data_IF_549918493309
#
_entry.id   IF_549918493309
#
_cell.length_a   1.000
_cell.length_b   1.000
_cell.length_c   1.000
_cell.angle_alpha   90.00
_cell.angle_beta   90.00
_cell.angle_gamma   90.00
#
_symmetry.space_group_name_H-M   'P 1'
#
loop_
_entity.id
_entity.type
_entity.pdbx_description
1 polymer ?
#
# COMPACT_ATOMS: atom_id res chain seq x y z
N UNK A 1 31.60 20.45 30.25
CA UNK A 1 31.30 19.45 31.56
C UNK A 1 29.83 19.10 31.83
N UNK A 2 29.71 17.68 30.39
CA UNK A 2 28.50 17.19 31.15
C UNK A 2 28.50 15.51 31.22
N UNK A 3 29.02 15.06 32.28
CA UNK A 3 29.31 13.50 32.31
C UNK A 3 28.18 12.60 31.97
N UNK A 4 28.62 11.71 31.31
CA UNK A 4 27.17 10.52 31.08
C UNK A 4 28.04 9.50 31.95
N UNK A 5 26.98 9.76 32.63
CA UNK A 5 27.52 8.28 34.13
C UNK A 5 27.10 6.81 33.05
N UNK A 6 28.21 6.14 33.00
CA UNK A 6 27.63 4.84 32.14
C UNK A 6 27.24 3.75 33.48
N UNK A 7 26.53 3.23 33.30
CA UNK A 7 25.41 2.27 34.22
C UNK A 7 26.26 1.38 34.17
N UNK A 8 27.40 0.95 34.89
CA UNK A 8 27.93 -0.45 35.28
C UNK A 8 26.20 -1.46 35.76
N UNK A 9 26.57 -2.72 34.69
CA UNK A 9 25.76 -3.67 34.87
C UNK A 9 26.65 -4.78 35.67
N UNK A 10 25.95 -4.73 37.11
CA UNK A 10 26.08 -5.68 38.48
C UNK A 10 25.70 -7.32 37.65
N UNK A 11 26.90 -8.28 37.91
CA UNK A 11 26.90 -9.22 37.54
C UNK A 11 27.84 -10.11 36.40
N UNK A 12 29.05 -9.74 35.81
CA UNK A 12 29.86 -10.13 35.30
C UNK A 12 30.98 -10.89 36.11
N UNK A 13 30.53 -12.31 36.06
CA UNK A 13 31.68 -13.51 36.60
C UNK A 13 32.40 -13.59 35.93
N UNK A 14 34.09 -13.96 36.67
CA UNK A 14 35.14 -13.87 35.52
C UNK A 14 35.72 -15.31 35.41
N UNK A 15 35.31 -15.94 34.33
CA UNK A 15 35.51 -17.46 33.82
C UNK A 15 34.63 -18.06 32.67
N UNK A 16 33.66 -17.17 32.02
CA UNK A 16 33.58 -18.11 30.59
C UNK A 16 34.44 -17.81 29.66
N UNK A 17 34.90 -18.53 28.80
CA UNK A 17 35.34 -18.43 26.94
C UNK A 17 34.39 -17.51 26.16
N UNK A 18 35.07 -16.33 25.71
CA UNK A 18 33.91 -15.42 24.76
C UNK A 18 33.65 -16.24 23.88
N UNK A 19 32.56 -16.69 23.93
CA UNK A 19 31.94 -17.12 22.50
C UNK A 19 31.22 -16.33 21.75
N UNK A 20 32.02 -16.55 20.56
CA UNK A 20 31.75 -15.81 19.33
C UNK A 20 30.50 -15.35 19.50
N UNK A 21 29.61 -14.29 19.79
CA UNK A 21 28.40 -13.67 19.30
C UNK A 21 28.01 -14.42 18.15
N UNK A 22 27.61 -15.17 17.51
CA UNK A 22 26.82 -15.56 16.51
C UNK A 22 25.44 -14.79 16.38
N UNK A 23 26.12 -13.47 16.54
CA UNK A 23 24.63 -12.54 16.29
C UNK A 23 24.76 -12.21 15.14
N UNK A 24 24.33 -13.42 13.98
CA UNK A 24 23.75 -13.35 12.78
C UNK A 24 22.88 -12.38 12.74
N UNK A 25 22.85 -11.16 13.10
CA UNK A 25 21.30 -10.12 13.05
C UNK A 25 21.57 -9.71 11.21
N UNK A 26 20.52 -9.53 11.07
CA UNK A 26 19.62 -9.21 9.48
C UNK A 26 20.23 -7.82 10.07
N UNK A 27 21.30 -7.26 9.00
CA UNK A 27 22.04 -5.73 9.18
C UNK A 27 20.84 -5.08 8.61
N UNK A 28 20.60 -3.89 8.80
CA UNK A 28 19.78 -3.33 8.81
C UNK A 28 19.84 -2.17 7.98
N UNK A 29 19.91 -2.52 6.37
CA UNK A 29 19.95 -2.19 5.29
C UNK A 29 19.19 -0.88 4.83
N UNK A 30 17.81 -0.62 5.62
CA UNK A 30 16.62 0.32 5.18
C UNK A 30 17.07 1.09 6.48
N UNK A 31 16.66 2.50 5.76
CA UNK A 31 16.74 3.55 6.64
C UNK A 31 14.71 3.87 6.61
N UNK A 32 14.69 4.48 8.25
CA UNK A 32 13.44 4.98 8.39
C UNK A 32 12.60 5.61 6.86
N UNK A 33 13.42 6.61 6.20
CA UNK A 33 13.03 7.04 4.85
C UNK A 33 12.21 5.50 4.09
N UNK A 34 13.00 5.17 3.47
CA UNK A 34 12.57 3.62 2.65
C UNK A 34 11.41 3.03 3.34
N UNK A 35 11.52 2.82 4.64
CA UNK A 35 10.01 2.08 5.38
C UNK A 35 9.18 2.97 5.00
N UNK A 36 8.89 4.29 5.81
CA UNK A 36 8.16 4.91 4.88
C UNK A 36 7.36 5.11 3.79
N UNK A 37 8.55 4.96 2.70
CA UNK A 37 7.82 5.05 1.60
C UNK A 37 8.15 3.87 0.29
N UNK A 38 8.16 3.10 1.41
CA UNK A 38 7.94 1.25 0.62
C UNK A 38 6.47 0.88 0.98
N UNK A 39 5.86 1.33 2.63
CA UNK A 39 4.50 1.86 2.94
C UNK A 39 3.98 2.45 2.20
N UNK A 40 4.04 3.41 2.14
CA UNK A 40 3.48 4.60 1.24
C UNK A 40 2.95 4.10 -0.38
N UNK A 41 4.32 3.37 -1.20
CA UNK A 41 4.59 3.27 -2.56
C UNK A 41 3.66 2.05 -2.42
N UNK A 42 3.80 1.14 -0.97
CA UNK A 42 3.12 -0.07 -1.61
C UNK A 42 1.42 -0.15 -1.42
N UNK A 43 0.88 0.89 -0.50
CA UNK A 43 -0.14 1.44 -0.96
C UNK A 43 -1.19 1.93 -2.02
N UNK A 44 0.27 2.78 -2.64
CA UNK A 44 -0.36 2.97 -3.79
C UNK A 44 0.49 2.39 -5.44
N UNK A 45 -0.91 1.72 -5.66
CA UNK A 45 -0.93 0.86 -6.62
C UNK A 45 -1.52 1.10 -8.22
N UNK A 46 -1.15 0.34 -8.97
CA UNK A 46 -2.04 0.24 -10.49
C UNK A 46 -3.45 0.41 -10.02
N UNK A 47 -3.77 -0.79 -9.00
CA UNK A 47 -5.09 -0.74 -8.60
C UNK A 47 -5.67 0.40 -8.43
N UNK A 48 -5.15 1.72 -7.79
CA UNK A 48 -5.74 2.43 -7.72
C UNK A 48 -6.28 3.61 -8.51
N UNK A 49 -5.82 3.11 -9.98
CA UNK A 49 -6.24 3.65 -10.89
C UNK A 49 -7.46 2.80 -11.97
N UNK A 50 -7.11 1.49 -12.11
CA UNK A 50 -7.60 0.45 -12.87
C UNK A 50 -8.88 -0.05 -12.01
N UNK A 51 -8.97 -0.29 -10.30
CA UNK A 51 -10.12 -0.31 -9.35
C UNK A 51 -10.53 0.65 -9.15
N UNK A 52 -10.28 2.14 -9.06
CA UNK A 52 -11.28 3.53 -8.90
C UNK A 52 -12.32 3.30 -10.16
N UNK A 53 -11.59 3.35 -11.42
CA UNK A 53 -11.99 3.64 -12.11
C UNK A 53 -13.24 2.39 -12.28
N UNK A 54 -13.15 1.56 -12.42
CA UNK A 54 -14.33 -0.03 -12.37
C UNK A 54 -15.34 0.64 -11.32
N UNK A 55 -14.68 1.02 -10.00
CA UNK A 55 -15.90 1.42 -8.78
C UNK A 55 -16.55 2.66 -8.85
N UNK A 56 -16.18 3.28 -9.46
CA UNK A 56 -16.68 4.89 -10.37
C UNK A 56 -17.60 4.16 -11.30
N UNK A 57 -17.31 3.76 -12.46
CA UNK A 57 -18.57 3.07 -13.15
C UNK A 57 -19.19 2.30 -12.28
N UNK A 58 -19.22 1.61 -11.15
CA UNK A 58 -20.39 0.69 -10.36
C UNK A 58 -20.89 1.72 -9.81
N UNK A 59 -20.39 2.49 -9.13
CA UNK A 59 -21.55 3.14 -7.66
C UNK A 59 -21.60 4.68 -8.27
N UNK A 60 -20.57 5.20 -9.50
CA UNK A 60 -21.35 6.43 -9.81
C UNK A 60 -20.48 7.69 -8.85
N UNK A 61 -21.08 8.99 -8.51
CA UNK A 61 -20.08 9.37 -7.37
C UNK A 61 -20.55 9.06 -5.96
N UNK A 62 -21.17 8.11 -5.17
CA UNK A 62 -21.47 7.58 -3.74
C UNK A 62 -20.56 6.52 -3.44
N UNK A 63 -19.35 6.21 -4.99
CA UNK A 63 -17.94 5.77 -4.12
C UNK A 63 -17.22 6.78 -3.18
N UNK A 64 -17.28 7.87 -3.14
CA UNK A 64 -16.72 8.82 -2.24
C UNK A 64 -17.12 8.29 -1.06
N UNK A 65 -18.35 8.02 -0.43
CA UNK A 65 -19.00 7.54 0.74
C UNK A 65 -18.27 6.06 0.93
N UNK A 66 -18.25 5.09 0.24
CA UNK A 66 -17.86 3.97 0.44
C UNK A 66 -16.38 3.75 0.46
N UNK A 67 -15.46 4.30 0.05
CA UNK A 67 -14.03 5.55 0.15
C UNK A 67 -13.79 6.09 1.83
N UNK A 68 -14.53 6.85 1.97
CA UNK A 68 -14.93 7.45 3.26
C UNK A 68 -14.92 6.44 4.49
N UNK A 69 -15.46 5.16 4.69
CA UNK A 69 -16.56 4.56 5.23
C UNK A 69 -15.39 3.48 5.55
N UNK A 70 -14.55 2.72 4.26
CA UNK A 70 -13.64 2.37 4.41
C UNK A 70 -12.29 2.99 4.55
N UNK A 71 -11.62 3.93 4.29
CA UNK A 71 -10.73 4.23 4.94
C UNK A 71 -11.13 4.71 6.34
N UNK A 72 -11.80 4.71 7.33
CA UNK A 72 -11.99 5.36 8.40
C UNK A 72 -11.89 3.53 9.21
N UNK A 73 -12.64 2.93 8.90
CA UNK A 73 -12.42 1.53 9.50
C UNK A 73 -11.08 0.86 8.94
N UNK A 74 -10.31 0.98 8.41
CA UNK A 74 -8.74 1.13 7.96
C UNK A 74 -7.74 1.72 9.30
N UNK A 75 -7.80 3.21 9.65
CA UNK A 75 -7.50 4.28 10.01
C UNK A 75 -7.76 3.06 11.28
N UNK A 76 -8.76 3.05 12.18
CA UNK A 76 -9.29 2.91 13.28
C UNK A 76 -8.38 1.30 13.70
N UNK A 77 -8.37 0.06 12.44
CA UNK A 77 -7.86 -1.33 12.61
C UNK A 77 -6.29 -0.61 12.46
N UNK A 78 -5.51 0.04 11.56
CA UNK A 78 -4.55 0.38 12.08
C UNK A 78 -3.70 1.26 13.13
N UNK A 79 -4.50 1.62 14.19
CA UNK A 79 -4.29 2.87 15.10
C UNK A 79 -4.24 1.15 16.15
N UNK A 80 -5.23 0.83 16.46
CA UNK A 80 -5.32 -0.77 17.28
C UNK A 80 -4.06 -1.94 16.92
N UNK A 81 -3.46 -2.28 15.45
CA UNK A 81 -2.90 -2.81 15.58
C UNK A 81 -1.15 -1.66 15.71
N UNK A 82 -1.73 -0.67 15.40
CA UNK A 82 0.02 0.29 16.01
C UNK A 82 -0.37 0.05 17.27
N UNK A 83 -0.97 0.27 18.38
CA UNK A 83 -1.15 0.58 19.61
C UNK A 83 -0.57 -1.08 20.07
N UNK A 84 -1.13 -1.87 20.02
CA UNK A 84 -0.88 -3.88 19.97
C UNK A 84 0.77 -3.90 19.62
N UNK A 85 1.22 -2.75 18.64
CA UNK A 85 2.88 -2.88 18.36
C UNK A 85 3.80 -2.15 19.31
N UNK A 86 2.95 -0.91 19.69
CA UNK A 86 4.15 0.15 20.71
C UNK A 86 3.63 -0.94 22.14
N UNK A 87 3.11 -1.60 22.12
CA UNK A 87 2.71 -2.69 23.81
C UNK A 87 3.94 -3.74 23.79
N UNK A 88 4.07 -4.01 22.75
CA UNK A 88 4.72 -5.42 22.62
C UNK A 88 6.01 -5.75 21.52
N UNK A 89 6.18 -5.10 21.44
CA UNK A 89 7.42 -4.94 19.92
C UNK A 89 7.65 -6.09 19.50
N UNK A 90 7.56 -6.80 18.64
CA UNK A 90 8.09 -8.44 18.01
C UNK A 90 8.60 -8.40 16.84
N UNK A 91 9.58 -8.47 16.54
CA UNK A 91 10.16 -8.92 15.30
C UNK A 91 9.55 -9.78 14.36
N UNK A 92 8.16 -10.44 15.18
CA UNK A 92 6.95 -11.41 14.38
C UNK A 92 6.02 -10.46 13.51
N UNK A 93 5.42 -10.84 12.43
CA UNK A 93 4.77 -10.65 11.90
C UNK A 93 2.63 -10.45 13.09
N UNK A 94 2.03 -9.83 12.61
CA UNK A 94 0.85 -9.52 13.12
C UNK A 94 -0.18 -11.24 13.67
N UNK A 95 0.34 -12.00 12.70
CA UNK A 95 0.48 -13.43 13.11
C UNK A 95 0.96 -13.89 14.60
N UNK A 96 2.25 -13.17 15.09
CA UNK A 96 2.45 -13.48 16.31
C UNK A 96 1.94 -12.74 17.17
N UNK A 97 0.99 -11.41 17.28
CA UNK A 97 -0.11 -11.11 18.43
C UNK A 97 -1.29 -11.98 18.55
N UNK A 98 -1.48 -12.77 17.26
CA UNK A 98 -2.73 -13.63 17.21
C UNK A 98 -2.40 -14.64 17.74
N UNK A 99 -1.70 -15.48 17.98
CA UNK A 99 -0.90 -16.50 18.61
C UNK A 99 -1.11 -16.18 19.70
N UNK A 100 -0.32 -15.26 20.64
CA UNK A 100 -0.07 -14.94 21.94
C UNK A 100 -1.62 -14.58 22.14
N UNK A 101 -2.61 -14.00 21.37
CA UNK A 101 -4.07 -13.76 22.29
C UNK A 101 -4.87 -14.53 21.84
N UNK A 102 -4.89 -15.76 20.82
CA UNK A 102 -5.71 -16.33 20.43
C UNK A 102 -5.24 -18.13 20.57
N UNK A 103 -3.96 -18.23 20.68
CA UNK A 103 -3.28 -19.29 20.48
C UNK A 103 -2.94 -19.85 19.21
N UNK A 104 -2.30 -20.88 19.08
CA UNK A 104 -1.10 -21.10 17.75
C UNK A 104 -2.39 -21.60 17.34
N UNK A 105 -3.09 -22.00 17.19
CA UNK A 105 -4.12 -21.96 15.83
C UNK A 105 -4.72 -20.75 14.43
N UNK A 106 -4.70 -20.17 15.69
CA UNK A 106 -4.92 -17.83 15.23
C UNK A 106 -3.88 -17.89 14.42
N UNK A 107 -2.84 -17.81 15.19
CA UNK A 107 -1.25 -17.54 14.76
C UNK A 107 -1.58 -18.14 13.18
N UNK A 108 -1.28 -19.02 13.23
CA UNK A 108 -1.35 -20.64 11.46
C UNK A 108 -1.40 -20.04 10.85
N UNK A 109 -3.13 -19.56 11.43
CA UNK A 109 -4.63 -18.95 10.26
C UNK A 109 -4.31 -17.31 9.48
N UNK A 110 -3.93 -16.70 10.55
CA UNK A 110 -3.82 -15.35 10.14
C UNK A 110 -2.45 -15.19 9.45
N UNK A 111 -1.42 -16.21 9.25
CA UNK A 111 0.02 -16.18 8.83
C UNK A 111 -0.25 -16.55 7.41
N UNK A 112 -0.96 -17.90 6.97
CA UNK A 112 -1.49 -18.52 5.77
C UNK A 112 -2.41 -17.19 5.29
N UNK A 113 -3.35 -16.62 5.55
CA UNK A 113 -4.11 -15.38 5.15
C UNK A 113 -3.37 -14.40 4.71
N UNK A 114 -2.67 -13.98 5.68
CA UNK A 114 -1.59 -12.87 5.17
C UNK A 114 -1.00 -13.43 3.45
N UNK A 115 -0.34 -14.17 3.69
CA UNK A 115 0.60 -14.86 2.76
C UNK A 115 -0.42 -14.99 1.89
N UNK A 116 -1.45 -15.33 1.19
CA UNK A 116 -2.83 -15.81 0.20
C UNK A 116 -3.09 -14.33 -0.08
N UNK A 117 -3.20 -13.81 0.54
CA UNK A 117 -3.68 -12.17 0.74
C UNK A 117 -2.36 -11.29 -0.69
N UNK A 118 -1.28 -11.47 0.10
CA UNK A 118 -0.08 -10.79 -0.43
C UNK A 118 0.31 -11.62 -2.09
N UNK A 119 -0.02 -12.99 -2.07
CA UNK A 119 -0.14 -13.79 -3.92
C UNK A 119 -1.18 -12.81 -3.99
N UNK A 120 -2.60 -12.71 -3.82
CA UNK A 120 -3.27 -12.67 -4.43
C UNK A 120 -3.35 -10.80 -5.39
N UNK A 121 -2.95 -10.07 -4.02
CA UNK A 121 -2.83 -8.76 -4.43
C UNK A 121 -1.71 -8.12 -5.41
N UNK A 122 -0.24 -9.00 -4.98
CA UNK A 122 0.78 -9.03 -6.21
C UNK A 122 0.04 -9.44 -7.51
N UNK A 123 -0.91 -10.05 -7.94
CA UNK A 123 -1.47 -11.14 -9.59
C UNK A 123 -2.46 -9.83 -9.87
N UNK A 124 -3.09 -9.50 -8.85
CA UNK A 124 -4.31 -7.87 -9.10
C UNK A 124 -3.36 -7.12 -10.11
N UNK A 125 -2.34 -6.57 -8.69
CA UNK A 125 -1.55 -5.42 -9.47
C UNK A 125 -0.33 -5.34 -10.64
N UNK A 126 -0.05 -6.45 -10.86
CA UNK A 126 0.67 -7.19 -11.67
C UNK A 126 0.08 -6.70 -13.00
N UNK A 127 -1.73 -7.49 -13.07
CA UNK A 127 -2.49 -7.62 -14.28
C UNK A 127 -3.01 -6.22 -14.50
N UNK A 128 -2.96 -5.26 -13.30
CA UNK A 128 -3.69 -3.65 -13.25
C UNK A 128 -2.69 -2.98 -13.97
N UNK A 129 -1.58 -3.29 -14.07
CA UNK A 129 -0.52 -2.66 -14.23
C UNK A 129 0.14 -3.04 -15.79
N UNK A 130 -0.04 -4.37 -16.35
CA UNK A 130 -0.08 -5.01 -17.61
C UNK A 130 -1.23 -4.51 -18.78
N UNK A 131 -2.66 -4.44 -18.22
CA UNK A 131 -3.43 -3.81 -18.98
C UNK A 131 -3.11 -2.24 -19.25
N UNK A 132 -2.33 -1.40 -18.27
CA UNK A 132 -2.11 -0.19 -18.60
C UNK A 132 -0.80 0.14 -19.69
N UNK A 133 0.30 -1.46 -19.82
CA UNK A 133 1.16 -1.09 -20.52
C UNK A 133 0.98 -1.95 -22.13
N UNK A 134 0.05 -2.56 -21.82
CA UNK A 134 -0.56 -3.28 -23.22
C UNK A 134 -1.31 -1.46 -23.91
N UNK A 135 -2.21 -1.07 -23.54
CA UNK A 135 -3.09 -0.17 -23.86
C UNK A 135 -1.71 1.24 -24.52
N UNK A 136 -0.71 0.94 -24.14
CA UNK A 136 0.54 2.48 -24.40
C UNK A 136 1.47 0.94 -26.17
N UNK A 137 1.32 -0.25 -25.43
CA UNK A 137 2.08 -1.20 -26.68
C UNK A 137 1.22 -2.49 -26.92
N UNK A 138 0.60 -2.36 -27.98
CA UNK A 138 -1.10 -3.34 -28.03
C UNK A 138 0.27 -4.70 -28.75
N UNK A 139 1.39 -4.22 -29.40
CA UNK A 139 2.10 -5.60 -29.59
C UNK A 139 2.75 -6.48 -28.93
N UNK A 140 2.14 -6.70 -27.30
CA UNK A 140 2.63 -7.60 -26.44
C UNK A 140 1.33 -7.81 -25.80
N UNK A 141 1.07 -8.64 -25.52
CA UNK A 141 -0.26 -9.52 -24.89
C UNK A 141 -0.65 -9.42 -23.34
N UNK A 142 -1.47 -8.47 -22.61
CA UNK A 142 -1.56 -8.63 -21.13
C UNK A 142 -0.91 -9.76 -20.33
N UNK A 143 -0.85 -11.08 -20.63
CA UNK A 143 -0.09 -11.52 -19.57
C UNK A 143 1.22 -11.67 -19.68
N UNK A 144 2.28 -11.39 -20.73
CA UNK A 144 3.52 -11.33 -20.95
C UNK A 144 3.67 -10.04 -20.42
N UNK A 145 3.17 -8.93 -20.67
CA UNK A 145 3.23 -7.66 -19.32
C UNK A 145 3.60 -7.65 -18.09
N UNK A 146 2.38 -8.87 -17.71
CA UNK A 146 2.41 -8.76 -16.36
C UNK A 146 3.62 -9.73 -15.96
N UNK A 147 4.11 -11.27 -16.55
CA UNK A 147 5.23 -11.75 -16.59
C UNK A 147 6.80 -10.70 -16.59
N UNK A 148 6.71 -10.03 -17.53
CA UNK A 148 7.55 -8.91 -17.55
C UNK A 148 7.74 -8.38 -16.61
N UNK A 149 6.72 -7.94 -15.94
CA UNK A 149 7.15 -7.13 -14.63
C UNK A 149 7.37 -7.52 -13.50
N UNK A 150 6.91 -8.42 -13.40
CA UNK A 150 7.04 -9.94 -11.87
C UNK A 150 8.54 -10.21 -12.17
N UNK A 151 9.17 -10.75 -13.46
CA UNK A 151 10.37 -11.14 -13.63
C UNK A 151 11.49 -10.11 -13.39
N UNK A 152 11.53 -9.02 -13.71
CA UNK A 152 11.88 -7.62 -13.34
C UNK A 152 12.44 -7.19 -12.12
N UNK A 153 10.71 -7.13 -11.13
CA UNK A 153 10.70 -6.77 -9.79
C UNK A 153 11.65 -8.16 -9.00
N UNK A 154 11.23 -9.66 -9.11
CA UNK A 154 11.57 -10.41 -8.72
C UNK A 154 13.46 -10.54 -8.72
N UNK A 155 14.00 -10.57 -10.31
CA UNK A 155 15.76 -10.07 -10.75
C UNK A 155 15.97 -9.13 -9.58
N UNK A 156 15.21 -7.85 -9.60
CA UNK A 156 15.93 -6.72 -8.76
C UNK A 156 15.93 -6.78 -7.43
N UNK A 157 14.91 -7.83 -6.89
CA UNK A 157 14.73 -8.61 -5.23
C UNK A 157 16.01 -9.37 -4.92
N UNK A 158 16.46 -9.99 -6.13
CA UNK A 158 17.60 -11.30 -5.75
C UNK A 158 18.96 -10.03 -6.07
N UNK A 159 18.77 -9.15 -6.07
CA UNK A 159 20.26 -8.51 -6.76
C UNK A 159 20.47 -7.68 -5.25
N UNK A 160 19.88 -6.80 -4.44
CA UNK A 160 20.35 -6.36 -3.23
C UNK A 160 19.43 -5.67 -2.53
N UNK A 161 19.15 -5.77 -1.21
CA UNK A 161 17.96 -5.65 -0.91
C UNK A 161 18.09 -3.97 -0.53
N UNK A 162 19.37 -3.57 -0.68
CA UNK A 162 19.62 -2.38 -0.38
C UNK A 162 19.13 -1.58 -1.53
N UNK A 163 19.50 -2.00 -2.66
CA UNK A 163 19.14 -1.52 -3.91
C UNK A 163 17.70 -1.41 -4.04
N UNK A 164 16.91 -2.55 -3.97
CA UNK A 164 15.63 -2.72 -3.63
C UNK A 164 15.07 -1.28 -3.20
N UNK A 165 15.59 -1.34 -1.88
CA UNK A 165 14.93 -0.45 -0.90
C UNK A 165 15.19 1.39 -1.85
N UNK A 166 16.08 1.43 -2.59
CA UNK A 166 16.72 3.07 -3.37
C UNK A 166 15.50 2.95 -4.32
N UNK A 167 15.57 1.41 -5.15
CA UNK A 167 14.20 1.61 -6.33
C UNK A 167 13.10 2.14 -5.84
N UNK A 168 12.79 1.07 -4.95
CA UNK A 168 11.17 1.07 -4.40
C UNK A 168 11.05 2.74 -3.84
N UNK A 169 12.26 3.44 -3.13
CA UNK A 169 12.00 5.26 -2.55
C UNK A 169 11.55 5.86 -3.95
N UNK A 170 12.39 5.82 -4.89
CA UNK A 170 12.31 6.45 -6.03
C UNK A 170 11.29 6.04 -7.26
N UNK A 171 10.60 5.35 -7.30
CA UNK A 171 9.68 4.53 -7.79
C UNK A 171 8.33 5.39 -7.32
N UNK A 172 7.71 5.06 -5.41
CA UNK A 172 6.99 5.58 -4.53
C UNK A 172 7.59 7.14 -4.90
N UNK A 173 8.49 7.86 -4.67
CA UNK A 173 8.06 9.23 -5.39
C UNK A 173 7.70 9.77 -6.13
N UNK A 174 8.11 8.81 -7.56
CA UNK A 174 6.82 9.35 -9.03
C UNK A 174 5.80 8.83 -8.60
N UNK A 175 5.06 7.87 -7.90
CA UNK A 175 4.08 7.76 -8.08
C UNK A 175 3.18 8.71 -7.09
N UNK A 176 3.74 9.43 -6.21
CA UNK A 176 3.22 10.03 -5.52
C UNK A 176 2.96 11.68 -6.12
N UNK A 177 3.93 12.30 -6.71
CA UNK A 177 4.45 13.12 -7.75
C UNK A 177 3.03 12.92 -8.93
N UNK A 178 2.90 11.93 -9.48
CA UNK A 178 2.36 12.14 -10.28
C UNK A 178 0.78 11.86 -9.62
N UNK A 179 0.31 11.58 -8.53
CA UNK A 179 -0.81 11.86 -7.96
C UNK A 179 -1.20 13.32 -7.92
N UNK A 180 -0.32 13.32 -7.13
CA UNK A 180 -0.17 15.15 -6.62
C UNK A 180 -0.86 16.02 -7.63
N UNK A 181 -0.04 15.90 -9.21
CA UNK A 181 0.18 16.62 -10.62
C UNK A 181 -1.43 16.23 -10.72
N UNK A 182 -1.93 15.34 -10.71
CA UNK A 182 -3.34 14.54 -11.53
C UNK A 182 -4.71 15.08 -10.46
N UNK A 183 -4.20 15.31 -8.98
CA UNK A 183 -5.21 16.12 -8.36
C UNK A 183 -5.30 17.47 -8.21
N UNK A 184 -4.50 17.95 -8.51
CA UNK A 184 -4.05 20.00 -9.35
C UNK A 184 -5.28 19.55 -10.20
N UNK A 185 -4.22 19.06 -11.12
CA UNK A 185 -4.98 19.13 -12.69
C UNK A 185 -6.80 19.29 -12.77
N UNK A 186 -6.90 18.04 -12.19
CA UNK A 186 -8.53 17.76 -11.89
C UNK A 186 -9.32 18.73 -11.36
N UNK A 187 -8.62 19.24 -10.18
CA UNK A 187 -9.14 20.72 -9.30
C UNK A 187 -9.11 21.59 -10.02
N UNK A 188 -8.23 22.37 -11.23
CA UNK A 188 -8.07 23.73 -11.89
C UNK A 188 -9.14 23.03 -13.42
N UNK A 189 -9.25 21.70 -13.36
CA UNK A 189 -10.51 21.46 -14.68
C UNK A 189 -11.73 21.58 -13.97
N UNK A 190 -12.23 21.05 -12.56
CA UNK A 190 -13.60 20.64 -11.88
C UNK A 190 -14.07 22.40 -11.58
N UNK A 191 -12.78 23.55 -11.59
CA UNK A 191 -13.30 24.50 -11.18
C UNK A 191 -13.55 25.94 -12.82
N UNK A 192 -12.69 24.60 -13.73
CA UNK A 192 -12.53 25.73 -15.05
C UNK A 192 -11.65 26.49 -15.45
N UNK A 193 -10.47 26.80 -14.24
CA UNK A 193 -9.40 27.21 -14.69
C UNK A 193 -8.65 26.43 -15.40
N UNK A 194 -8.75 25.80 -16.38
CA UNK A 194 -8.02 25.24 -17.74
C UNK A 194 -8.48 25.84 -18.83
N UNK A 195 -7.83 26.27 -19.78
CA UNK A 195 -8.50 26.50 -21.19
C UNK A 195 -9.09 25.34 -22.09
N UNK A 196 -10.57 25.43 -22.04
CA UNK A 196 -11.19 24.69 -22.99
C UNK A 196 -12.25 24.06 -21.94
N UNK A 197 -12.32 24.38 -20.59
CA UNK A 197 -12.68 23.97 -19.39
C UNK A 197 -14.65 25.06 -19.34
N UNK A 198 -14.42 25.50 -20.29
CA UNK A 198 -16.06 26.08 -20.73
C UNK A 198 -17.37 24.85 -20.19
N UNK A 199 -17.52 24.49 -19.35
CA UNK A 199 -18.40 22.89 -19.55
C UNK A 199 -19.47 24.08 -18.73
N UNK A 200 -20.93 23.93 -19.21
CA UNK A 200 -21.78 24.15 -18.70
C UNK A 200 -22.23 24.05 -17.01
N UNK A 201 -21.48 23.04 -16.72
CA UNK A 201 -21.25 22.05 -15.27
C UNK A 201 -20.28 22.18 -15.11
N UNK A 202 -19.58 23.45 -14.47
CA UNK A 202 -18.54 23.53 -13.96
C UNK A 202 -19.06 23.55 -12.23
N UNK A 203 -17.81 23.16 -11.39
CA UNK A 203 -17.97 23.15 -10.13
C UNK A 203 -18.21 21.45 -9.84
N UNK A 204 -19.23 21.39 -8.42
CA UNK A 204 -19.79 20.08 -8.04
C UNK A 204 -21.05 19.83 -8.57
N UNK A 205 -21.26 19.98 -9.86
CA UNK A 205 -22.88 20.19 -10.81
C UNK A 205 -22.68 18.57 -11.19
N UNK A 206 -21.61 18.07 -11.61
CA UNK A 206 -21.18 16.83 -12.17
C UNK A 206 -22.06 15.36 -11.14
N UNK A 207 -21.48 15.98 -9.82
CA UNK A 207 -21.91 14.49 -8.47
C UNK A 207 -23.54 14.52 -8.68
N UNK A 208 -24.32 15.20 -9.33
CA UNK A 208 -25.91 15.71 -8.71
C UNK A 208 -26.53 15.11 -10.17
N UNK A 209 -25.63 15.44 -11.60
CA UNK A 209 -26.58 15.89 -12.50
C UNK A 209 -26.86 14.69 -13.50
N UNK A 210 -26.22 13.27 -13.34
CA UNK A 210 -25.85 12.03 -13.71
C UNK A 210 -27.33 11.30 -13.29
N UNK A 211 -28.09 11.89 -12.39
CA UNK A 211 -29.25 11.43 -11.57
C UNK A 211 -29.41 11.22 -10.03
N UNK A 212 -28.37 12.25 -9.19
CA UNK A 212 -28.55 12.65 -8.20
C UNK A 212 -27.00 11.91 -7.72
N UNK A 213 -26.78 11.96 -6.60
CA UNK A 213 -25.73 11.46 -6.02
C UNK A 213 -25.43 10.15 -6.18
N UNK A 214 -26.89 9.45 -5.58
CA UNK A 214 -26.66 7.46 -5.70
C UNK A 214 -27.74 7.14 -7.16
N UNK A 215 -26.84 7.47 -8.06
CA UNK A 215 -27.50 6.94 -9.36
C UNK A 215 -28.15 5.86 -9.79
N UNK A 216 -27.28 4.96 -8.96
CA UNK A 216 -27.39 3.33 -9.22
C UNK A 216 -27.96 2.85 -7.93
N UNK A 217 -29.03 3.32 -7.06
CA UNK A 217 -29.68 2.74 -6.31
C UNK A 217 -28.68 2.75 -4.99
N UNK A 218 -29.48 2.52 -3.50
CA UNK A 218 -29.10 2.16 -2.18
C UNK A 218 -28.73 0.69 -1.93
N UNK A 219 -28.66 0.01 -2.64
CA UNK A 219 -28.73 -1.36 -2.43
C UNK A 219 -28.08 -1.98 -3.68
N UNK A 220 -28.08 -3.52 -3.60
CA UNK A 220 -27.94 -4.53 -4.70
C UNK A 220 -28.62 -4.40 -5.23
N UNK A 221 -28.98 -3.43 -6.36
CA UNK A 221 -29.78 -3.69 -7.42
C UNK A 221 -29.08 -4.40 -8.49
N UNK A 222 -29.35 -5.63 -9.00
CA UNK A 222 -29.34 -6.53 -10.42
C UNK A 222 -29.41 -5.82 -11.48
N UNK A 223 -28.68 -6.71 -12.03
CA UNK A 223 -28.16 -5.88 -13.48
C UNK A 223 -29.60 -5.27 -14.38
N UNK A 224 -29.89 -4.62 -14.97
CA UNK A 224 -31.09 -4.42 -16.04
C UNK A 224 -29.84 -3.57 -17.40
N UNK A 225 -29.63 -4.87 -18.40
CA UNK A 225 -29.54 -4.37 -19.81
C UNK A 225 -28.35 -3.61 -20.07
#
# INVERSE_FOLDING_TARGET
MTSQTTLAKPGQEPGEPDRPDSSGGLQAGLKNRHLSMIAIGGVIGAGLFVGSSAGIAAAGPAILLSYAMVGLMVVLVMRMLGEMAAARPSSGSFSAYADQALGRWAGFSIGWLYWFFWVVVLAVEATAGAKILESWIPGVPQWAWALIVMVVLTATNLVSVGSYGEFEFWFAGIKVVAIGAFVVVGFLAVFGFLPGADNAGSGLAHLTDSGGFFPKGRGPSSPVC
#
